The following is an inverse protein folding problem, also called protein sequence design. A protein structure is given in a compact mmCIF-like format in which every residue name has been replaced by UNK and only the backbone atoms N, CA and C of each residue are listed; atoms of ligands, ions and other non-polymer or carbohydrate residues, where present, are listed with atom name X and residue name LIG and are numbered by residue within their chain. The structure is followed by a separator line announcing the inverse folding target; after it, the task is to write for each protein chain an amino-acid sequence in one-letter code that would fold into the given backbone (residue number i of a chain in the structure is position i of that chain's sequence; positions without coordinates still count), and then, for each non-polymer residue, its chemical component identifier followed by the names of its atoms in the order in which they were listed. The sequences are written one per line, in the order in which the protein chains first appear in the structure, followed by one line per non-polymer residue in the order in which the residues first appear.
data_IF_640108887590
#
_entry.id   IF_640108887590
#
_cell.length_a   1.000
_cell.length_b   1.000
_cell.length_c   1.000
_cell.angle_alpha   90.00
_cell.angle_beta   90.00
_cell.angle_gamma   90.00
#
_symmetry.space_group_name_H-M   'P 1'
#
loop_
_entity.id
_entity.type
_entity.pdbx_description
1 polymer ?
#
# COMPACT_ATOMS: atom_id res chain seq x y z
N UNK A 1 11.09 -10.81 40.19
CA UNK A 1 9.98 -11.16 39.04
C UNK A 1 10.25 -10.43 37.47
N UNK A 2 10.83 -10.32 36.83
CA UNK A 2 11.35 -8.94 36.16
C UNK A 2 10.85 -8.79 34.48
N UNK A 3 9.88 -8.05 34.11
CA UNK A 3 8.63 -7.93 33.33
C UNK A 3 9.52 -7.16 32.09
N UNK A 4 9.73 -7.58 31.05
CA UNK A 4 10.59 -6.81 30.13
C UNK A 4 9.53 -6.66 29.28
N UNK A 5 8.66 -5.35 28.96
CA UNK A 5 7.58 -4.34 27.77
C UNK A 5 8.76 -5.09 26.58
N UNK A 6 8.61 -5.44 26.10
CA UNK A 6 8.80 -5.34 24.64
C UNK A 6 8.10 -4.18 23.99
N UNK A 7 8.33 -3.19 24.12
CA UNK A 7 7.52 -2.25 22.87
C UNK A 7 8.37 -2.14 21.61
N UNK A 8 7.99 -3.21 20.51
CA UNK A 8 8.13 -3.25 19.47
C UNK A 8 7.70 -1.84 18.56
N UNK A 9 8.27 -0.96 18.69
CA UNK A 9 8.34 0.25 17.77
C UNK A 9 8.91 0.36 16.82
N UNK A 10 8.35 -0.05 15.55
CA UNK A 10 8.63 0.38 14.44
C UNK A 10 8.90 1.45 13.94
N UNK A 11 10.19 1.83 13.55
CA UNK A 11 10.38 2.82 12.65
C UNK A 11 9.92 3.03 11.39
N UNK A 12 9.19 3.92 10.87
CA UNK A 12 9.01 3.83 9.78
C UNK A 12 10.29 5.06 8.94
N UNK A 13 11.33 4.53 8.47
CA UNK A 13 11.87 5.50 8.08
C UNK A 13 11.65 5.81 5.93
N UNK A 14 10.88 7.01 5.93
CA UNK A 14 10.71 7.57 4.82
C UNK A 14 11.72 7.99 3.91
N UNK A 15 12.63 7.03 3.32
CA UNK A 15 13.58 7.62 2.49
C UNK A 15 12.78 7.24 1.02
N UNK A 16 12.20 8.92 0.30
CA UNK A 16 12.56 9.18 -0.72
C UNK A 16 13.92 9.22 -1.83
N UNK A 17 13.82 8.20 -2.34
CA UNK A 17 14.77 8.11 -3.33
C UNK A 17 14.30 7.84 -4.36
N UNK A 18 14.63 9.20 -4.95
CA UNK A 18 14.40 9.79 -6.88
C UNK A 18 15.21 8.51 -7.77
N UNK A 19 14.73 8.20 -9.11
CA UNK A 19 15.40 7.55 -10.76
C UNK A 19 15.03 6.69 -10.26
N UNK A 20 14.28 6.01 -10.90
CA UNK A 20 14.56 5.41 -12.16
C UNK A 20 13.33 4.37 -13.08
N UNK A 21 12.81 5.07 -13.97
CA UNK A 21 11.82 3.93 -14.76
C UNK A 21 10.74 3.15 -14.46
N UNK A 22 9.78 3.85 -14.07
CA UNK A 22 8.82 2.89 -13.66
C UNK A 22 7.91 2.15 -14.49
N UNK A 23 7.87 1.17 -15.06
CA UNK A 23 6.85 0.59 -15.80
C UNK A 23 5.21 0.96 -15.10
N UNK A 24 4.83 1.69 -15.57
CA UNK A 24 3.13 1.81 -15.47
C UNK A 24 2.43 0.65 -15.83
N UNK A 25 2.04 -0.37 -14.66
CA UNK A 25 0.80 -1.09 -15.06
C UNK A 25 0.02 -0.84 -14.31
N UNK A 26 -1.37 -0.79 -15.19
CA UNK A 26 -2.33 -0.36 -14.94
C UNK A 26 -3.31 0.67 -14.23
N UNK A 27 -3.59 1.90 -14.95
CA UNK A 27 -4.34 2.58 -14.40
C UNK A 27 -6.09 2.11 -14.11
N UNK A 28 -6.32 2.21 -13.48
CA UNK A 28 -7.96 2.57 -12.07
C UNK A 28 -7.37 3.87 -12.08
N UNK A 29 -8.52 5.07 -12.71
CA UNK A 29 -7.59 5.96 -12.55
C UNK A 29 -7.45 6.93 -11.31
N UNK A 30 -7.10 6.03 -10.12
CA UNK A 30 -6.89 6.07 -8.75
C UNK A 30 -6.22 5.66 -8.37
N UNK A 31 -5.39 4.44 -8.67
CA UNK A 31 -3.99 3.80 -8.11
C UNK A 31 -3.26 3.28 -9.31
N UNK A 32 -2.34 3.95 -9.11
CA UNK A 32 -0.59 3.34 -9.68
C UNK A 32 0.15 2.41 -8.86
N UNK A 33 0.25 1.47 -9.80
CA UNK A 33 1.19 0.60 -9.32
C UNK A 33 2.24 0.42 -10.18
N UNK A 34 3.79 0.43 -9.46
CA UNK A 34 5.12 0.41 -9.63
C UNK A 34 6.19 -0.84 -8.86
N UNK A 35 6.95 -1.24 -9.78
CA UNK A 35 8.06 -2.15 -8.66
C UNK A 35 9.44 -1.42 -9.12
N UNK A 36 9.74 -1.24 -7.64
CA UNK A 36 10.87 -0.67 -7.50
C UNK A 36 12.07 -1.71 -6.29
N UNK A 37 13.22 -1.63 -6.75
CA UNK A 37 14.21 -2.62 -5.87
C UNK A 37 13.63 -3.84 -5.25
N UNK A 38 12.79 -4.41 -5.84
CA UNK A 38 11.89 -5.41 -4.88
C UNK A 38 10.89 -5.05 -3.67
N UNK A 39 10.18 -3.52 -4.15
CA UNK A 39 9.07 -3.23 -3.42
C UNK A 39 8.07 -2.88 -4.41
N UNK A 40 7.44 -3.16 -3.89
CA UNK A 40 6.35 -2.75 -4.57
C UNK A 40 5.48 -1.43 -3.86
N UNK A 41 5.50 -0.16 -5.06
CA UNK A 41 4.70 1.39 -4.60
C UNK A 41 3.59 1.13 -4.94
N UNK A 42 2.72 1.52 -4.53
CA UNK A 42 0.92 2.06 -4.54
C UNK A 42 1.12 3.76 -4.63
N UNK A 43 0.66 4.39 -5.23
CA UNK A 43 0.09 5.61 -4.92
C UNK A 43 -1.41 5.23 -5.42
N UNK A 44 -2.15 6.14 -4.47
CA UNK A 44 -3.43 6.55 -4.36
C UNK A 44 -3.75 7.67 -4.39
N UNK A 45 -4.42 8.04 -5.23
CA UNK A 45 -4.92 9.55 -5.73
C UNK A 45 -6.21 10.00 -5.45
N UNK A 46 -7.06 10.74 -4.66
CA UNK A 46 -8.19 10.90 -3.99
C UNK A 46 -8.49 12.52 -3.90
N UNK A 47 -9.59 13.01 -4.25
CA UNK A 47 -10.28 14.19 -3.99
C UNK A 47 -11.21 14.53 -2.47
N UNK A 48 -10.94 13.69 -1.77
CA UNK A 48 -11.87 13.63 -0.55
C UNK A 48 -11.19 12.67 0.66
N UNK A 49 -10.46 13.13 1.83
CA UNK A 49 -10.47 12.01 3.05
C UNK A 49 -11.18 10.58 2.78
N UNK A 50 -10.54 9.59 3.11
CA UNK A 50 -11.13 8.36 2.85
C UNK A 50 -10.23 7.51 3.63
N UNK A 51 -10.91 6.43 4.73
CA UNK A 51 -10.38 4.75 4.93
C UNK A 51 -10.22 4.06 4.44
N UNK A 52 -9.08 3.66 4.11
CA UNK A 52 -8.08 2.46 3.64
C UNK A 52 -7.87 1.05 4.46
N UNK A 53 -8.24 0.01 4.11
CA UNK A 53 -7.64 -1.29 4.84
C UNK A 53 -6.48 -1.78 3.64
N UNK A 54 -5.29 -1.91 4.05
CA UNK A 54 -4.63 -3.01 3.07
C UNK A 54 -4.40 -4.48 4.13
N UNK A 55 -4.66 -5.37 3.45
CA UNK A 55 -4.56 -6.88 3.91
C UNK A 55 -3.58 -7.58 2.65
N UNK A 56 -2.20 -7.97 3.43
CA UNK A 56 -1.46 -8.75 2.74
C UNK A 56 -1.88 -10.50 2.85
N UNK A 57 -1.19 -11.18 1.77
CA UNK A 57 -1.28 -12.24 2.21
C UNK A 57 -0.51 -13.33 2.87
N UNK A 58 0.28 -12.62 4.18
CA UNK A 58 0.64 -12.76 5.12
C UNK A 58 -0.14 -12.70 6.50
N UNK A 59 -1.32 -12.55 5.91
CA UNK A 59 -2.82 -12.21 7.03
C UNK A 59 -2.09 -10.46 7.75
N UNK A 60 -1.32 -9.94 7.49
CA UNK A 60 -0.69 -8.50 7.81
C UNK A 60 -2.27 -7.56 7.48
N UNK A 61 -2.89 -7.18 8.38
CA UNK A 61 -3.51 -5.81 8.04
C UNK A 61 -3.33 -4.23 8.40
N UNK A 62 -3.35 -3.53 7.59
CA UNK A 62 -3.05 -2.15 7.46
C UNK A 62 -4.40 -1.01 7.66
N UNK A 63 -4.96 -0.49 8.63
CA UNK A 63 -6.03 0.35 8.55
C UNK A 63 -5.63 1.67 8.85
N UNK A 64 -5.41 2.51 7.98
CA UNK A 64 -5.29 3.72 7.23
C UNK A 64 -6.35 4.73 6.76
N UNK A 65 -6.41 6.01 7.77
CA UNK A 65 -6.97 7.48 7.22
C UNK A 65 -6.31 8.53 6.43
N UNK A 66 -6.92 8.27 5.07
CA UNK A 66 -6.35 9.47 4.42
C UNK A 66 -6.56 10.71 4.18
N UNK A 67 -6.00 11.48 4.05
CA UNK A 67 -6.49 13.12 3.58
C UNK A 67 -6.91 13.17 2.05
N UNK A 68 -7.22 14.36 1.40
CA UNK A 68 -7.15 13.92 0.40
C UNK A 68 -5.67 14.47 -0.29
N UNK A 69 -5.53 14.24 -2.01
CA UNK A 69 -4.33 14.14 -2.28
C UNK A 69 -3.87 13.00 -2.68
N UNK A 70 -2.47 12.84 -2.51
CA UNK A 70 -1.97 11.48 -3.19
C UNK A 70 -0.88 10.71 -1.87
N UNK A 71 -1.74 9.92 -1.67
CA UNK A 71 -1.00 8.83 -0.57
C UNK A 71 -0.18 7.66 -1.34
N UNK A 72 1.23 6.97 -0.14
CA UNK A 72 2.02 6.27 -0.99
C UNK A 72 1.93 5.43 -0.43
N UNK A 73 1.91 4.13 -0.24
CA UNK A 73 2.34 2.74 0.03
C UNK A 73 3.49 1.72 -0.33
N UNK A 74 4.52 1.44 0.59
CA UNK A 74 5.75 1.05 0.03
C UNK A 74 5.67 -0.23 0.63
N UNK A 75 5.59 -1.43 -0.17
CA UNK A 75 5.53 -2.85 1.13
C UNK A 75 6.42 -3.95 -0.17
N UNK A 76 7.02 -4.54 0.84
CA UNK A 76 7.76 -5.56 0.07
C UNK A 76 7.14 -7.20 -0.68
N UNK A 77 7.75 -7.56 -1.94
CA UNK A 77 7.12 -8.43 -3.23
C UNK A 77 6.70 -9.79 -2.15
N UNK A 78 6.96 -9.69 -0.71
CA UNK A 78 6.45 -11.08 0.18
C UNK A 78 5.22 -10.74 0.64
N UNK A 79 4.62 -9.39 0.38
CA UNK A 79 3.91 -9.19 1.32
C UNK A 79 2.42 -9.39 0.13
N UNK A 80 2.66 -9.63 -1.48
CA UNK A 80 1.58 -10.18 -1.84
C UNK A 80 1.04 -11.13 -2.46
N UNK A 81 -0.13 -11.54 -2.75
CA UNK A 81 -1.01 -10.34 -2.68
C UNK A 81 -1.74 -9.89 -2.19
N UNK A 82 -2.08 -8.56 -2.49
CA UNK A 82 -2.35 -8.08 -1.45
C UNK A 82 -4.04 -6.94 -2.00
N UNK A 83 -4.97 -7.21 -1.05
CA UNK A 83 -6.18 -6.60 -1.38
C UNK A 83 -5.76 -5.17 -0.44
N UNK A 84 -6.92 -3.96 -1.37
CA UNK A 84 -6.84 -2.95 -1.24
C UNK A 84 -8.57 -2.21 -1.03
N UNK A 85 -8.55 -1.89 0.09
CA UNK A 85 -10.37 -2.05 0.26
C UNK A 85 -10.47 -0.12 0.63
N UNK A 86 -11.78 0.50 -0.04
CA UNK A 86 -11.69 1.60 0.21
C UNK A 86 -13.03 1.45 1.21
N UNK A 87 -13.34 1.73 2.12
CA UNK A 87 -14.50 2.19 3.03
C UNK A 87 -15.34 2.68 2.55
N UNK A 88 -15.21 4.12 2.14
CA UNK A 88 -16.27 4.66 1.84
C UNK A 88 -16.88 4.46 0.76
N UNK A 89 -16.66 3.59 -0.28
CA UNK A 89 -17.02 3.18 -1.76
C UNK A 89 -17.42 2.01 -1.82
N UNK A 90 -17.00 1.06 -0.47
CA UNK A 90 -17.31 -0.11 -0.60
C UNK A 90 -16.25 -0.97 -1.55
N UNK A 91 -15.33 -0.01 -2.19
CA UNK A 91 -15.17 -1.09 -3.57
C UNK A 91 -13.23 -1.90 -2.92
N UNK A 92 -13.17 -2.86 -3.71
CA UNK A 92 -11.81 -3.56 -3.40
C UNK A 92 -11.21 -3.55 -4.68
N UNK A 93 -9.94 -3.78 -4.51
CA UNK A 93 -8.77 -4.07 -5.74
C UNK A 93 -7.72 -4.95 -5.04
N UNK A 94 -7.20 -5.79 -5.92
CA UNK A 94 -6.37 -7.19 -5.81
C UNK A 94 -5.33 -6.78 -6.52
N UNK A 95 -4.16 -6.43 -5.99
CA UNK A 95 -2.93 -6.16 -6.69
C UNK A 95 -2.19 -7.26 -6.36
N UNK A 96 -1.55 -7.25 -7.71
CA UNK A 96 -0.39 -9.04 -7.69
C UNK A 96 1.07 -8.50 -7.72
N UNK A 97 1.89 -9.99 -6.75
CA UNK A 97 3.09 -9.35 -7.31
C UNK A 97 3.98 -8.32 -8.29
N UNK A 98 2.83 -8.53 -10.13
CA UNK A 98 3.21 -8.57 -10.86
C UNK A 98 2.35 -6.58 -10.92
N UNK A 99 2.48 -6.17 -10.11
CA UNK A 99 1.53 -4.71 -10.48
C UNK A 99 0.86 -5.01 -11.45
N UNK A 100 -0.54 -6.08 -10.83
CA UNK A 100 -1.73 -5.80 -12.02
C UNK A 100 -2.17 -5.82 -10.89
N UNK A 101 -3.42 -4.89 -11.11
CA UNK A 101 -4.22 -3.84 -10.69
C UNK A 101 -5.62 -4.68 -10.51
N UNK A 102 -6.53 -5.30 -10.57
CA UNK A 102 -7.80 -5.89 -10.44
C UNK A 102 -9.15 -5.43 -9.51
N UNK A 103 -9.75 -4.55 -10.04
CA UNK A 103 -11.42 -4.48 -8.99
C UNK A 103 -11.85 -5.71 -8.93
N UNK A 104 -12.22 -6.31 -8.15
CA UNK A 104 -13.10 -7.11 -7.08
C UNK A 104 -14.68 -6.66 -7.28
#
# INVERSE_FOLDING_TARGET
MTHFIYDKAAFIAALFYLTHLNTYASTLDTIECSIKNQDIILKIENDSPFSLTLKTHTNSEYNQKVNSGKTTLILGLDQFPATLENHTDSEAWKVSKSCKITKQ
#
